data_IF_292389464769
#
_entry.id   IF_292389464769
#
_cell.length_a   1.000
_cell.length_b   1.000
_cell.length_c   1.000
_cell.angle_alpha   90.00
_cell.angle_beta   90.00
_cell.angle_gamma   90.00
#
_symmetry.space_group_name_H-M   'P 1'
#
loop_
_entity.id
_entity.type
_entity.pdbx_description
1 polymer ?
#
# COMPACT_ATOMS: atom_id res chain seq x y z
N UNK A 1 43.85 -48.34 -27.50
CA UNK A 1 43.02 -47.77 -28.06
C UNK A 1 43.40 -46.50 -27.93
N UNK A 2 43.20 -45.65 -29.04
CA UNK A 2 44.28 -44.28 -29.16
C UNK A 2 43.66 -43.08 -29.07
N UNK A 3 44.47 -42.16 -28.02
CA UNK A 3 44.33 -40.96 -28.67
C UNK A 3 43.69 -40.06 -29.68
N UNK A 4 42.90 -38.69 -29.13
CA UNK A 4 43.75 -37.13 -29.81
C UNK A 4 43.67 -37.38 -31.45
N UNK A 5 42.57 -36.17 -32.60
CA UNK A 5 42.84 -34.85 -32.75
C UNK A 5 41.64 -34.16 -32.98
N UNK A 6 41.73 -33.17 -32.88
CA UNK A 6 40.76 -31.65 -32.66
C UNK A 6 41.16 -31.12 -34.25
N UNK A 7 40.62 -30.26 -35.06
CA UNK A 7 40.50 -29.05 -35.83
C UNK A 7 38.86 -28.47 -36.61
N UNK A 8 38.97 -26.83 -36.14
CA UNK A 8 37.40 -26.30 -36.57
C UNK A 8 38.19 -25.91 -38.02
N UNK A 9 36.77 -25.51 -38.44
CA UNK A 9 35.97 -24.43 -39.99
C UNK A 9 37.29 -24.23 -40.98
N UNK A 10 36.71 -24.16 -42.46
CA UNK A 10 36.37 -23.29 -43.21
C UNK A 10 35.82 -23.56 -44.40
N UNK A 11 35.32 -22.01 -44.89
CA UNK A 11 33.88 -21.51 -45.88
C UNK A 11 34.66 -22.01 -47.34
N UNK A 12 33.23 -22.04 -48.02
CA UNK A 12 32.86 -21.58 -49.30
C UNK A 12 33.42 -21.42 -50.11
N UNK A 13 32.40 -22.37 -51.03
CA UNK A 13 32.52 -22.01 -52.72
C UNK A 13 31.06 -21.55 -53.27
N UNK A 14 30.36 -20.41 -54.00
CA UNK A 14 29.78 -20.35 -54.80
C UNK A 14 29.55 -21.24 -55.93
N UNK A 15 28.65 -20.99 -56.89
CA UNK A 15 27.50 -19.98 -57.40
C UNK A 15 26.91 -20.71 -59.01
N UNK A 16 25.67 -20.72 -58.52
CA UNK A 16 25.16 -19.87 -60.08
C UNK A 16 23.43 -19.73 -60.31
N UNK A 17 23.29 -18.30 -60.79
CA UNK A 17 22.01 -17.72 -61.16
C UNK A 17 21.16 -18.37 -61.69
N UNK A 18 20.20 -18.31 -61.72
CA UNK A 18 18.93 -17.11 -63.01
C UNK A 18 17.50 -17.42 -62.50
N UNK A 19 16.85 -16.32 -61.69
CA UNK A 19 15.83 -15.15 -62.36
C UNK A 19 14.69 -15.69 -62.70
N UNK A 20 13.47 -14.71 -62.82
CA UNK A 20 12.75 -14.02 -61.92
C UNK A 20 11.72 -13.74 -63.23
N UNK A 21 10.59 -13.66 -62.10
CA UNK A 21 9.06 -13.01 -62.55
C UNK A 21 8.47 -12.33 -61.17
N UNK A 22 8.41 -10.92 -60.77
CA UNK A 22 7.89 -10.60 -59.83
C UNK A 22 6.41 -9.93 -60.46
N UNK A 23 5.06 -10.03 -59.80
CA UNK A 23 3.71 -9.21 -59.58
C UNK A 23 3.14 -9.82 -58.31
N UNK A 24 2.79 -9.12 -58.05
CA UNK A 24 2.63 -7.72 -57.20
C UNK A 24 1.92 -7.75 -55.74
N UNK A 25 2.09 -6.67 -55.37
CA UNK A 25 1.69 -7.10 -53.51
C UNK A 25 0.37 -7.02 -53.02
N UNK A 26 0.15 -7.22 -52.23
CA UNK A 26 -0.71 -7.20 -51.10
C UNK A 26 -0.26 -7.41 -49.71
N UNK A 27 0.26 -6.28 -49.04
CA UNK A 27 0.63 -5.68 -47.75
C UNK A 27 -0.67 -6.22 -46.85
N UNK A 28 -1.02 -7.22 -46.02
CA UNK A 28 -1.31 -6.92 -44.90
C UNK A 28 -1.03 -6.51 -43.76
N UNK A 29 -0.88 -5.39 -43.47
CA UNK A 29 -0.82 -4.39 -42.32
C UNK A 29 -1.58 -5.20 -41.08
N UNK A 30 -1.53 -5.95 -40.92
CA UNK A 30 -1.65 -6.03 -38.99
C UNK A 30 -2.09 -5.43 -38.20
N UNK A 31 -3.04 -4.69 -37.97
CA UNK A 31 -3.03 -3.61 -37.71
C UNK A 31 -3.26 -4.75 -35.93
N UNK A 32 -2.78 -3.92 -34.81
CA UNK A 32 -2.61 -4.39 -33.84
C UNK A 32 -4.35 -4.81 -33.40
N UNK A 33 -4.06 -6.48 -33.63
CA UNK A 33 -5.87 -6.53 -32.83
C UNK A 33 -5.99 -5.81 -31.17
N UNK A 34 -7.08 -5.29 -30.82
CA UNK A 34 -7.51 -5.28 -29.48
C UNK A 34 -7.50 -6.01 -28.60
N UNK A 35 -7.31 -6.11 -27.46
CA UNK A 35 -7.35 -7.51 -26.81
C UNK A 35 -8.64 -7.84 -26.39
N UNK A 36 -8.60 -9.34 -27.00
CA UNK A 36 -9.69 -10.34 -27.37
C UNK A 36 -10.42 -10.47 -25.97
N UNK A 37 -11.47 -10.06 -25.81
CA UNK A 37 -12.36 -9.74 -24.65
C UNK A 37 -13.36 -10.73 -24.78
N UNK A 38 -12.94 -12.15 -24.43
CA UNK A 38 -14.02 -13.19 -23.94
C UNK A 38 -14.07 -13.46 -22.31
N UNK A 39 -16.17 -12.74 -22.02
CA UNK A 39 -15.51 -13.04 -20.49
C UNK A 39 -15.47 -14.46 -19.97
N UNK A 40 -15.34 -14.79 -18.57
CA UNK A 40 -14.98 -15.74 -18.14
C UNK A 40 -15.80 -16.92 -18.17
N UNK A 41 -15.52 -18.16 -18.20
CA UNK A 41 -15.92 -19.32 -17.39
C UNK A 41 -16.13 -19.78 -16.51
N UNK A 42 -17.20 -20.12 -15.63
CA UNK A 42 -16.81 -20.74 -14.44
C UNK A 42 -15.97 -22.48 -14.73
N UNK A 43 -15.75 -23.15 -15.27
CA UNK A 43 -14.84 -24.57 -15.26
C UNK A 43 -14.22 -24.46 -16.59
N UNK A 44 -12.95 -23.85 -16.69
CA UNK A 44 -12.06 -22.94 -18.01
C UNK A 44 -11.53 -24.59 -18.17
N UNK A 45 -11.44 -24.50 -19.32
CA UNK A 45 -10.66 -25.80 -19.96
C UNK A 45 -9.85 -25.45 -20.85
N UNK A 46 -8.78 -26.35 -21.59
CA UNK A 46 -8.08 -26.09 -22.72
C UNK A 46 -7.59 -25.07 -22.61
N UNK A 47 -7.71 -24.06 -24.02
CA UNK A 47 -7.26 -22.82 -24.03
C UNK A 47 -8.05 -21.41 -23.21
N UNK A 48 -9.35 -21.81 -23.01
CA UNK A 48 -9.78 -21.04 -22.20
C UNK A 48 -8.84 -20.55 -20.24
N UNK A 49 -8.90 -22.04 -19.90
CA UNK A 49 -7.85 -22.04 -19.07
C UNK A 49 -6.67 -21.84 -19.06
N UNK A 50 -5.73 -22.09 -20.45
CA UNK A 50 -4.50 -21.12 -20.51
C UNK A 50 -4.86 -19.27 -20.69
N UNK A 51 -5.98 -19.44 -21.31
CA UNK A 51 -5.72 -18.04 -21.27
C UNK A 51 -5.97 -17.43 -20.22
N UNK A 52 -6.54 -17.78 -19.41
CA UNK A 52 -6.76 -17.15 -17.85
C UNK A 52 -5.60 -17.22 -17.05
N UNK A 53 -5.12 -18.74 -17.22
CA UNK A 53 -3.43 -18.63 -16.23
C UNK A 53 -2.82 -17.66 -16.71
N UNK A 54 -2.42 -17.44 -17.88
CA UNK A 54 -1.71 -16.64 -18.64
C UNK A 54 -2.24 -14.87 -18.17
N UNK A 55 -3.02 -14.73 -17.81
CA UNK A 55 -3.77 -13.64 -17.90
C UNK A 55 -3.51 -13.09 -16.22
N UNK A 56 -3.43 -13.73 -15.54
CA UNK A 56 -3.24 -13.80 -13.66
C UNK A 56 -1.98 -14.11 -13.32
N UNK A 57 -1.12 -14.58 -14.54
CA UNK A 57 0.44 -14.12 -14.34
C UNK A 57 0.84 -12.90 -14.60
N UNK A 58 0.40 -12.64 -15.26
CA UNK A 58 0.56 -11.11 -15.67
C UNK A 58 0.28 -9.78 -14.60
N UNK A 59 -0.64 -10.61 -13.55
CA UNK A 59 -0.64 -9.22 -12.66
C UNK A 59 0.27 -9.44 -11.58
N UNK A 60 1.43 -10.55 -11.99
CA UNK A 60 2.55 -10.36 -11.01
C UNK A 60 3.89 -10.07 -11.72
N UNK A 61 3.78 -9.54 -13.23
CA UNK A 61 4.59 -8.73 -13.96
C UNK A 61 5.41 -7.77 -12.95
N UNK A 62 6.86 -7.27 -13.36
CA UNK A 62 7.37 -6.04 -12.76
C UNK A 62 7.41 -5.20 -13.42
N UNK A 63 6.52 -5.24 -14.78
CA UNK A 63 6.37 -3.78 -15.82
C UNK A 63 4.81 -3.88 -15.19
N UNK A 64 4.73 -2.46 -14.95
CA UNK A 64 3.83 -1.16 -14.65
C UNK A 64 2.48 -1.78 -15.92
N UNK A 65 2.89 -1.46 -16.72
CA UNK A 65 2.24 -1.20 -18.08
C UNK A 65 1.49 -2.98 -18.35
N UNK A 66 1.89 -3.55 -18.23
CA UNK A 66 1.36 -5.24 -18.18
C UNK A 66 0.77 -5.39 -17.16
N UNK A 67 0.78 -5.02 -16.04
CA UNK A 67 0.16 -5.51 -14.80
C UNK A 67 -1.49 -4.66 -14.81
N UNK A 68 -1.28 -3.36 -15.63
CA UNK A 68 -2.18 -2.96 -15.55
C UNK A 68 -3.17 -2.90 -16.88
N UNK A 69 -3.05 -3.40 -17.80
CA UNK A 69 -3.30 -4.10 -19.20
C UNK A 69 -4.04 -5.32 -18.61
N UNK A 70 -3.38 -6.45 -17.87
CA UNK A 70 -3.76 -7.09 -17.53
C UNK A 70 -5.30 -7.26 -16.40
N UNK A 71 -4.71 -5.90 -15.70
CA UNK A 71 -6.29 -6.02 -14.24
C UNK A 71 -7.38 -5.39 -15.21
N UNK A 72 -7.06 -4.29 -16.44
CA UNK A 72 -7.95 -4.15 -16.78
C UNK A 72 -9.39 -5.50 -17.67
N UNK A 73 -8.09 -5.86 -18.92
CA UNK A 73 -9.20 -6.99 -18.72
C UNK A 73 -9.41 -7.94 -18.05
N UNK A 74 -8.86 -8.36 -16.86
CA UNK A 74 -9.36 -8.94 -15.66
C UNK A 74 -11.00 -8.70 -15.05
N UNK A 75 -11.05 -7.37 -14.59
CA UNK A 75 -12.41 -6.37 -14.23
C UNK A 75 -13.39 -6.47 -15.49
N UNK A 76 -12.98 -5.91 -16.39
CA UNK A 76 -13.91 -5.97 -17.57
C UNK A 76 -14.44 -7.06 -17.56
N UNK A 77 -13.73 -8.25 -17.81
CA UNK A 77 -13.84 -9.68 -18.17
C UNK A 77 -15.45 -10.27 -16.82
N UNK A 78 -14.44 -9.94 -15.60
CA UNK A 78 -15.51 -10.22 -14.70
C UNK A 78 -16.75 -9.18 -14.45
N UNK A 79 -16.90 -8.12 -14.95
CA UNK A 79 -18.13 -7.13 -14.54
C UNK A 79 -18.37 -6.15 -15.34
N UNK A 80 -18.38 -6.15 -16.22
CA UNK A 80 -18.81 -5.22 -17.91
C UNK A 80 -19.81 -5.62 -18.19
N UNK A 81 -20.72 -4.94 -19.22
CA UNK A 81 -21.88 -5.92 -19.85
C UNK A 81 -23.04 -6.18 -18.68
N UNK A 82 -23.45 -7.32 -19.01
CA UNK A 82 -24.07 -8.08 -17.88
C UNK A 82 -23.41 -8.46 -16.67
N UNK A 83 -21.90 -8.33 -16.80
CA UNK A 83 -21.01 -9.67 -15.81
C UNK A 83 -21.45 -11.28 -15.59
N UNK A 84 -20.47 -11.69 -15.39
CA UNK A 84 -20.44 -13.33 -15.22
C UNK A 84 -21.52 -13.47 -14.27
N UNK A 85 -21.94 -14.97 -14.10
CA UNK A 85 -22.75 -15.51 -13.10
C UNK A 85 -21.72 -15.43 -11.78
N UNK A 86 -22.35 -15.18 -10.54
CA UNK A 86 -21.96 -14.97 -9.40
C UNK A 86 -21.08 -16.23 -8.83
N UNK A 87 -21.33 -17.50 -9.26
CA UNK A 87 -20.41 -18.62 -9.13
C UNK A 87 -19.02 -18.06 -9.61
N UNK A 88 -19.16 -17.95 -10.92
CA UNK A 88 -18.09 -17.39 -11.74
C UNK A 88 -17.01 -16.42 -10.99
N UNK A 89 -17.96 -15.59 -10.58
CA UNK A 89 -17.02 -14.35 -9.80
C UNK A 89 -16.92 -14.81 -8.27
N UNK A 90 -16.97 -15.54 -7.70
CA UNK A 90 -16.69 -16.12 -6.58
C UNK A 90 -15.77 -16.93 -6.82
N UNK A 91 -15.92 -17.67 -7.49
CA UNK A 91 -13.86 -18.74 -7.88
C UNK A 91 -13.27 -17.72 -8.13
N UNK A 92 -13.22 -16.70 -8.72
CA UNK A 92 -12.22 -15.83 -9.05
C UNK A 92 -11.59 -14.94 -7.82
N UNK A 93 -12.92 -14.61 -6.76
CA UNK A 93 -12.26 -13.79 -5.82
C UNK A 93 -11.19 -15.06 -5.01
N UNK A 94 -12.18 -16.43 -4.25
CA UNK A 94 -11.37 -17.06 -3.97
C UNK A 94 -10.32 -17.67 -4.14
N UNK A 95 -10.32 -18.67 -5.54
CA UNK A 95 -9.50 -19.17 -5.92
C UNK A 95 -8.54 -18.50 -6.81
N UNK A 96 -8.47 -16.91 -7.28
CA UNK A 96 -7.62 -16.02 -7.93
C UNK A 96 -6.99 -15.30 -6.66
N UNK A 97 -7.88 -14.16 -7.02
CA UNK A 97 -7.57 -12.65 -6.44
C UNK A 97 -7.18 -12.82 -5.08
N UNK A 98 -7.79 -12.62 -4.07
CA UNK A 98 -7.66 -13.27 -2.46
C UNK A 98 -6.31 -14.37 -2.29
N UNK A 99 -6.45 -15.19 -2.77
CA UNK A 99 -5.05 -15.95 -2.64
C UNK A 99 -3.78 -15.34 -3.10
N UNK A 100 -4.05 -14.63 -4.38
CA UNK A 100 -2.67 -14.13 -5.17
C UNK A 100 -2.16 -12.82 -4.09
N UNK A 101 -2.76 -12.43 -3.08
CA UNK A 101 -2.56 -11.41 -1.94
C UNK A 101 -1.30 -12.06 -1.74
N UNK A 102 -1.30 -13.50 -1.03
CA UNK A 102 -0.34 -13.98 -0.40
C UNK A 102 0.83 -14.94 -1.02
N UNK A 103 1.38 -14.15 -2.63
CA UNK A 103 2.06 -14.66 -3.23
C UNK A 103 3.11 -13.98 -2.93
N UNK A 104 4.75 -15.10 -3.24
CA UNK A 104 6.08 -14.45 -2.64
C UNK A 104 6.39 -13.96 -4.22
N UNK A 105 5.68 -13.70 -5.46
CA UNK A 105 6.33 -13.20 -6.94
C UNK A 105 6.42 -11.59 -6.24
N UNK A 106 7.55 -11.22 -7.01
CA UNK A 106 7.26 -9.58 -7.23
C UNK A 106 6.30 -9.06 -7.96
N UNK A 107 5.76 -8.05 -7.83
CA UNK A 107 4.74 -7.02 -8.24
C UNK A 107 3.25 -7.53 -8.27
N UNK A 108 3.19 -9.29 -7.54
CA UNK A 108 1.91 -9.76 -7.69
C UNK A 108 0.76 -9.06 -6.52
N UNK A 109 1.67 -8.92 -5.15
CA UNK A 109 0.53 -8.15 -4.56
C UNK A 109 0.19 -6.80 -5.04
N UNK A 110 1.26 -6.00 -5.59
CA UNK A 110 0.25 -4.97 -6.33
C UNK A 110 -0.69 -5.18 -7.37
N UNK A 111 -0.44 -6.20 -7.98
CA UNK A 111 -1.67 -6.19 -9.48
C UNK A 111 -2.58 -6.71 -8.83
N UNK A 112 -2.71 -7.92 -8.43
CA UNK A 112 -3.81 -8.52 -7.28
C UNK A 112 -4.78 -7.06 -6.11
N UNK A 113 -4.07 -6.49 -6.07
CA UNK A 113 -4.62 -5.32 -5.23
C UNK A 113 -4.83 -4.15 -5.66
N UNK A 114 -4.78 -3.90 -6.84
CA UNK A 114 -5.47 -3.38 -8.15
C UNK A 114 -6.75 -4.14 -8.38
N UNK A 115 -6.68 -4.80 -8.50
CA UNK A 115 -8.03 -6.05 -9.36
C UNK A 115 -9.49 -5.82 -8.19
N UNK A 116 -8.52 -6.21 -7.22
CA UNK A 116 -9.43 -6.22 -5.61
C UNK A 116 -10.45 -4.85 -5.31
N UNK A 117 -9.32 -4.24 -5.48
CA UNK A 117 -9.79 -2.54 -4.99
C UNK A 117 -10.50 -1.79 -6.08
N UNK A 118 -10.52 -2.37 -7.64
CA UNK A 118 -11.86 -1.85 -8.18
C UNK A 118 -12.88 -2.91 -8.35
N UNK A 119 -12.87 -4.45 -7.92
CA UNK A 119 -13.90 -5.07 -7.85
C UNK A 119 -14.71 -4.86 -6.74
N UNK A 120 -13.81 -4.66 -5.29
CA UNK A 120 -14.74 -3.94 -4.26
C UNK A 120 -15.53 -2.73 -3.96
N UNK A 121 -14.68 -1.74 -4.91
CA UNK A 121 -15.53 -0.70 -5.40
C UNK A 121 -16.78 -0.96 -6.25
N UNK A 122 -16.79 -1.42 -7.20
CA UNK A 122 -18.10 -1.90 -8.02
C UNK A 122 -19.08 -2.61 -7.04
N UNK A 123 -18.21 -3.60 -6.54
CA UNK A 123 -19.42 -4.15 -5.59
C UNK A 123 -20.38 -3.59 -4.46
N UNK A 124 -19.77 -2.69 -3.97
CA UNK A 124 -20.35 -1.79 -2.82
C UNK A 124 -20.33 -0.12 -2.53
N UNK A 125 -19.51 0.14 -3.70
CA UNK A 125 -19.79 1.79 -3.91
C UNK A 125 -20.58 1.91 -4.14
N UNK A 126 -21.03 3.73 -4.55
CA UNK A 126 -22.23 4.26 -4.74
C UNK A 126 -22.97 3.95 -5.70
N UNK A 127 -21.84 3.88 -6.93
CA UNK A 127 -22.27 4.35 -8.39
C UNK A 127 -22.40 2.88 -9.00
N UNK A 128 -22.01 1.91 -8.83
CA UNK A 128 -23.06 0.63 -9.27
C UNK A 128 -23.49 -0.31 -8.52
N UNK A 129 -23.00 -0.54 -7.02
CA UNK A 129 -23.63 -0.97 -6.02
C UNK A 129 -23.61 -2.69 -6.29
N UNK A 130 -23.36 -3.13 -7.20
CA UNK A 130 -23.75 -3.97 -7.61
C UNK A 130 -23.62 -5.70 -7.09
N UNK A 131 -23.53 -5.76 -5.41
CA UNK A 131 -23.41 -6.01 -4.49
C UNK A 131 -25.12 -6.46 -4.09
N UNK A 132 -26.22 -5.19 -4.60
CA UNK A 132 -27.40 -5.10 -4.18
C UNK A 132 -28.49 -5.67 -5.39
N UNK A 133 -27.74 -5.19 -6.65
CA UNK A 133 -28.25 -5.50 -7.67
C UNK A 133 -28.33 -6.96 -8.81
N UNK A 134 -27.13 -7.11 -8.52
CA UNK A 134 -26.73 -8.60 -9.14
C UNK A 134 -26.22 -9.97 -8.44
N UNK A 135 -25.22 -9.07 -7.93
CA UNK A 135 -23.99 -10.45 -6.95
C UNK A 135 -24.68 -10.49 -5.19
N UNK A 136 -25.75 -10.85 -5.14
CA UNK A 136 -26.72 -10.59 -3.69
C UNK A 136 -26.35 -11.71 -2.48
N UNK A 137 -25.46 -12.53 -3.02
CA UNK A 137 -24.76 -13.47 -2.19
C UNK A 137 -23.22 -12.78 -1.24
N UNK A 138 -22.82 -11.88 -2.04
CA UNK A 138 -21.49 -11.61 -2.05
C UNK A 138 -21.56 -9.82 -1.21
N UNK A 139 -22.41 -10.48 -0.29
CA UNK A 139 -22.21 -8.87 0.60
C UNK A 139 -21.39 -9.18 1.56
N UNK A 140 -20.77 -7.61 2.44
CA UNK A 140 -19.57 -6.85 2.78
C UNK A 140 -18.86 -8.37 3.45
N UNK A 141 -19.41 -9.16 4.52
CA UNK A 141 -19.03 -9.74 5.51
C UNK A 141 -18.95 -11.13 4.91
N UNK A 142 -19.08 -11.46 3.71
CA UNK A 142 -19.04 -12.32 2.78
C UNK A 142 -17.26 -12.49 2.24
N UNK A 143 -17.22 -11.20 1.51
CA UNK A 143 -16.01 -10.73 0.91
C UNK A 143 -15.07 -10.62 2.05
N UNK A 144 -15.07 -10.38 3.33
CA UNK A 144 -14.59 -9.99 4.56
C UNK A 144 -13.58 -11.51 5.09
N UNK A 145 -15.20 -11.93 5.25
CA UNK A 145 -14.71 -13.46 5.52
C UNK A 145 -13.72 -14.13 4.83
N UNK A 146 -14.15 -14.22 3.00
CA UNK A 146 -13.22 -14.65 2.07
C UNK A 146 -11.66 -14.23 2.36
N UNK A 147 -11.29 -12.97 2.41
CA UNK A 147 -10.45 -12.52 2.53
C UNK A 147 -9.61 -13.46 3.78
N UNK A 148 -10.39 -13.15 4.82
CA UNK A 148 -9.18 -13.32 5.90
C UNK A 148 -8.94 -15.15 5.92
N UNK A 149 -10.13 -16.02 5.23
CA UNK A 149 -10.08 -17.46 4.85
C UNK A 149 -8.61 -17.70 3.81
N UNK A 150 -8.39 -16.83 2.93
CA UNK A 150 -7.75 -17.16 2.09
C UNK A 150 -6.08 -16.47 1.81
N UNK A 151 -6.40 -15.72 3.04
CA UNK A 151 -4.88 -15.38 3.67
C UNK A 151 -4.50 -15.81 5.22
N UNK A 152 -5.51 -16.85 5.63
CA UNK A 152 -4.93 -17.17 6.43
C UNK A 152 -3.99 -18.51 6.28
N UNK A 153 -2.52 -18.72 7.27
CA UNK A 153 -1.56 -19.67 7.27
C UNK A 153 -2.25 -20.61 7.28
N UNK A 154 -2.17 -22.03 6.59
CA UNK A 154 -2.85 -23.24 6.86
C UNK A 154 -1.50 -23.83 6.32
N UNK A 155 -1.08 -25.61 6.86
CA UNK A 155 -0.14 -26.20 6.47
C UNK A 155 1.09 -26.10 7.53
N UNK A 156 2.17 -26.74 6.47
CA UNK A 156 3.48 -26.50 7.53
C UNK A 156 4.02 -25.68 6.21
N UNK A 157 4.19 -24.67 6.78
CA UNK A 157 4.70 -23.61 5.93
C UNK A 157 5.99 -22.98 6.17
N UNK A 158 7.12 -22.45 5.61
CA UNK A 158 7.93 -21.86 5.52
C UNK A 158 8.01 -20.39 6.38
N UNK A 159 8.89 -20.12 7.28
CA UNK A 159 9.08 -18.94 7.91
C UNK A 159 8.50 -17.56 6.28
N UNK A 160 8.99 -17.50 5.42
CA UNK A 160 8.73 -16.44 4.43
C UNK A 160 7.11 -16.84 3.70
N UNK A 161 6.76 -17.76 3.96
CA UNK A 161 5.10 -18.43 3.63
C UNK A 161 4.06 -17.43 4.32
N UNK A 162 4.40 -17.83 5.63
CA UNK A 162 4.13 -17.18 6.69
C UNK A 162 4.01 -15.68 7.43
N UNK A 163 5.03 -15.07 6.50
CA UNK A 163 5.16 -13.60 6.04
C UNK A 163 4.49 -13.28 4.93
N UNK A 164 4.50 -13.92 3.81
CA UNK A 164 3.39 -13.90 2.92
C UNK A 164 2.18 -13.84 3.25
N UNK A 165 1.43 -14.49 3.77
CA UNK A 165 0.51 -14.66 4.58
C UNK A 165 -0.17 -13.49 5.37
N UNK A 166 0.80 -13.19 6.48
CA UNK A 166 0.49 -11.40 7.23
C UNK A 166 0.32 -10.39 5.98
N UNK A 167 1.48 -10.40 4.86
CA UNK A 167 1.34 -9.54 3.68
C UNK A 167 0.03 -9.71 2.53
N UNK A 168 -0.43 -10.42 2.92
CA UNK A 168 -1.45 -11.20 1.69
C UNK A 168 -2.56 -10.24 2.66
N UNK A 169 -3.02 -10.46 3.82
CA UNK A 169 -3.79 -9.85 4.97
C UNK A 169 -3.86 -8.37 4.73
N UNK A 170 -2.85 -7.91 5.16
CA UNK A 170 -2.43 -6.55 5.41
C UNK A 170 -3.00 -5.45 3.41
N UNK A 171 -2.59 -6.23 2.66
CA UNK A 171 -2.98 -6.15 1.38
C UNK A 171 -4.36 -6.07 1.15
N UNK A 172 -4.61 -7.22 1.59
CA UNK A 172 -6.62 -7.20 1.30
C UNK A 172 -7.32 -6.04 1.67
N UNK A 173 -6.69 -5.33 3.65
CA UNK A 173 -7.17 -4.88 4.33
C UNK A 173 -6.90 -3.46 2.99
N UNK A 174 -6.14 -3.26 3.27
CA UNK A 174 -5.40 -1.84 2.12
C UNK A 174 -6.32 -1.73 0.73
N UNK A 175 -7.21 -2.94 0.39
CA UNK A 175 -8.13 -2.89 -0.85
C UNK A 175 -9.08 -2.31 -0.67
N UNK A 176 -9.78 -2.96 0.87
CA UNK A 176 -11.32 -2.46 1.28
C UNK A 176 -11.05 -0.77 1.73
N UNK A 177 -9.68 -0.13 2.14
CA UNK A 177 -9.98 1.04 2.58
C UNK A 177 -9.65 1.60 1.29
N UNK A 178 -8.95 1.81 0.08
CA UNK A 178 -8.79 1.95 -1.07
C UNK A 178 -9.72 2.10 -1.69
N UNK A 179 -11.10 0.75 -1.57
CA UNK A 179 -11.99 1.38 -2.54
C UNK A 179 -13.24 2.28 -2.07
N UNK A 180 -12.56 2.72 -1.00
CA UNK A 180 -13.64 3.79 -0.50
C UNK A 180 -15.20 3.74 -0.09
N UNK A 181 -15.50 2.07 0.14
CA UNK A 181 -16.59 1.82 0.34
C UNK A 181 -16.90 1.54 2.44
N UNK A 182 -15.65 1.74 2.71
CA UNK A 182 -16.04 0.87 4.28
C UNK A 182 -17.15 2.42 5.05
N UNK A 183 -16.41 3.08 4.59
CA UNK A 183 -17.26 4.85 5.08
C UNK A 183 -18.91 5.26 5.03
N UNK A 184 -18.96 4.70 3.85
CA UNK A 184 -20.37 4.19 3.87
C UNK A 184 -21.64 3.57 4.85
N UNK A 185 -20.55 2.98 5.60
CA UNK A 185 -21.40 2.10 7.02
C UNK A 185 -20.62 1.75 7.71
N UNK A 186 -20.56 2.69 8.89
CA UNK A 186 -18.94 2.87 10.27
C UNK A 186 -19.33 1.49 10.53
N UNK A 187 -20.01 0.57 10.54
CA UNK A 187 -19.94 -1.04 11.16
C UNK A 187 -18.84 -1.48 9.96
N UNK A 188 -18.50 -1.61 9.01
CA UNK A 188 -17.78 -1.60 8.12
C UNK A 188 -16.67 -1.58 8.26
N UNK A 189 -16.20 -0.14 8.82
CA UNK A 189 -14.84 0.37 9.09
C UNK A 189 -15.06 -0.24 10.14
N UNK A 190 -15.34 -0.11 11.26
CA UNK A 190 -15.22 -0.98 12.66
C UNK A 190 -14.94 -2.02 12.78
N UNK A 191 -15.46 -3.09 11.72
CA UNK A 191 -14.96 -4.37 11.56
C UNK A 191 -13.76 -4.37 10.76
N UNK A 192 -12.87 -3.73 9.95
CA UNK A 192 -11.63 -3.61 8.88
C UNK A 192 -11.26 -2.69 10.43
N UNK A 193 -11.23 -1.68 10.84
CA UNK A 193 -10.02 -1.43 11.65
C UNK A 193 -9.93 -1.98 12.68
N UNK A 194 -10.72 -2.65 13.67
CA UNK A 194 -10.32 -3.83 14.22
C UNK A 194 -9.60 -5.25 14.22
N UNK A 195 -9.81 -5.53 12.33
CA UNK A 195 -8.72 -6.45 12.77
C UNK A 195 -7.08 -5.69 11.83
N UNK A 196 -7.05 -4.33 11.21
CA UNK A 196 -6.24 -3.69 11.10
C UNK A 196 -5.45 -3.33 12.11
N UNK A 197 -5.73 -2.87 13.77
CA UNK A 197 -5.13 -3.47 15.23
C UNK A 197 -4.54 -4.40 15.19
N UNK A 198 -5.63 -5.80 15.27
CA UNK A 198 -5.13 -6.31 15.99
C UNK A 198 -4.01 -7.26 14.89
N UNK A 199 -3.94 -7.00 13.63
CA UNK A 199 -3.06 -7.31 12.84
C UNK A 199 -1.23 -6.46 13.47
N UNK A 200 -1.76 -5.33 13.59
CA UNK A 200 -0.84 -4.31 14.28
C UNK A 200 -0.19 -4.91 15.68
N UNK A 201 -1.34 -5.49 16.44
CA UNK A 201 -0.24 -6.00 17.34
C UNK A 201 0.22 -7.29 17.56
N UNK A 202 -0.32 -8.06 16.78
CA UNK A 202 0.27 -9.54 16.70
C UNK A 202 1.48 -9.86 15.99
N UNK A 203 1.36 -8.60 15.04
CA UNK A 203 3.08 -8.81 14.23
C UNK A 203 3.52 -6.91 14.03
N UNK A 204 4.57 -6.61 15.13
CA UNK A 204 4.61 -5.49 15.43
C UNK A 204 5.56 -4.86 13.86
N UNK A 205 6.22 -5.94 13.24
CA UNK A 205 6.95 -6.28 11.87
C UNK A 205 6.01 -5.21 10.66
N UNK A 206 4.84 -5.75 10.72
CA UNK A 206 3.76 -4.31 9.58
C UNK A 206 3.23 -3.06 10.31
N UNK A 207 3.15 -2.83 11.83
CA UNK A 207 2.32 -2.07 12.35
C UNK A 207 2.58 -0.84 11.42
N UNK A 208 4.04 -0.04 11.49
CA UNK A 208 3.93 0.92 10.36
C UNK A 208 3.10 0.99 9.68
N UNK A 209 2.89 -0.09 8.89
CA UNK A 209 1.83 0.20 7.62
C UNK A 209 0.31 0.12 8.08
N UNK A 210 -0.09 -1.10 9.13
CA UNK A 210 -1.45 -0.83 9.80
C UNK A 210 -1.75 0.44 9.97
N UNK A 211 -0.77 1.16 10.78
CA UNK A 211 -0.65 2.98 11.01
C UNK A 211 -1.19 3.67 9.97
N UNK A 212 -0.11 3.77 8.67
CA UNK A 212 -0.71 4.37 7.53
C UNK A 212 -1.61 4.03 6.72
N UNK A 213 -2.26 2.75 6.75
CA UNK A 213 -3.70 2.83 6.42
C UNK A 213 -4.89 3.70 6.77
N UNK A 214 -4.73 3.38 8.49
CA UNK A 214 -5.57 4.14 8.92
C UNK A 214 -5.59 6.17 8.72
N UNK A 215 -4.19 6.29 8.82
CA UNK A 215 -3.84 7.88 8.63
C UNK A 215 -4.55 7.91 6.89
N UNK A 216 -4.29 6.90 5.89
CA UNK A 216 -5.34 7.17 4.58
C UNK A 216 -6.36 7.29 4.50
N UNK A 217 -7.12 6.44 5.56
CA UNK A 217 -8.63 6.42 5.75
C UNK A 217 -9.39 7.27 6.52
N UNK A 218 -8.67 8.34 7.00
CA UNK A 218 -8.86 9.59 7.89
C UNK A 218 -8.99 10.67 6.54
N UNK A 219 -8.87 10.62 5.56
CA UNK A 219 -8.91 11.70 4.16
C UNK A 219 -9.86 11.21 3.57
N UNK A 220 -10.77 10.06 3.81
CA UNK A 220 -11.94 9.33 3.29
C UNK A 220 -13.54 10.03 4.52
N UNK A 221 -12.75 10.18 5.40
CA UNK A 221 -13.89 10.24 6.90
C UNK A 221 -14.61 11.54 7.09
N UNK A 222 -15.53 11.79 7.44
CA UNK A 222 -15.94 12.81 8.73
C UNK A 222 -15.78 12.85 9.23
N UNK A 223 -16.11 13.67 10.64
CA UNK A 223 -15.41 14.18 12.06
C UNK A 223 -16.31 12.91 12.89
N UNK A 224 -17.61 12.63 12.94
CA UNK A 224 -18.09 11.49 14.09
C UNK A 224 -17.24 10.16 13.55
N UNK A 225 -16.95 9.81 11.94
CA UNK A 225 -16.17 8.33 11.91
C UNK A 225 -14.48 8.50 12.44
N UNK A 226 -14.05 9.69 12.36
CA UNK A 226 -12.62 9.85 12.96
C UNK A 226 -13.04 10.14 14.46
N UNK A 227 -13.59 10.52 14.99
CA UNK A 227 -14.01 10.32 16.04
C UNK A 227 -14.04 9.20 17.18
N UNK A 228 -14.94 7.59 16.77
CA UNK A 228 -15.23 6.69 16.86
C UNK A 228 -13.73 6.06 16.55
N UNK A 229 -13.20 6.25 15.32
CA UNK A 229 -11.51 5.90 14.62
C UNK A 229 -10.56 6.18 16.43
N UNK A 230 -10.45 7.25 16.93
CA UNK A 230 -9.74 7.60 18.04
C UNK A 230 -10.12 6.71 19.01
N UNK A 231 -11.42 6.91 19.61
CA UNK A 231 -11.93 6.03 20.42
C UNK A 231 -11.56 4.63 20.49
N UNK A 232 -12.06 3.90 19.02
CA UNK A 232 -11.29 2.54 19.25
C UNK A 232 -9.51 2.37 19.41
N UNK A 233 -9.16 3.30 18.75
CA UNK A 233 -7.60 2.73 19.05
C UNK A 233 -7.16 3.25 20.59
N UNK A 234 -7.92 3.74 21.32
CA UNK A 234 -7.56 4.50 22.49
C UNK A 234 -8.18 3.33 23.30
N UNK A 235 -8.86 2.09 23.13
CA UNK A 235 -9.26 0.45 23.76
C UNK A 235 -8.75 -0.24 23.29
N UNK A 236 -8.26 -0.35 21.82
CA UNK A 236 -7.11 -1.17 22.10
C UNK A 236 -5.59 -0.83 21.96
N UNK A 237 -5.45 -0.14 22.77
CA UNK A 237 -4.32 0.59 23.57
C UNK A 237 -3.00 0.96 23.11
N UNK A 238 -3.54 1.15 21.16
CA UNK A 238 -2.42 1.68 20.05
C UNK A 238 -2.39 3.32 20.12
N UNK A 239 -3.31 4.39 21.37
CA UNK A 239 -2.93 5.45 21.37
C UNK A 239 -1.53 6.21 21.56
N UNK A 240 -0.85 5.40 22.41
CA UNK A 240 1.02 5.77 22.63
C UNK A 240 1.58 4.89 21.77
N UNK A 241 1.48 4.28 20.46
CA UNK A 241 2.74 4.16 19.99
C UNK A 241 2.85 4.97 18.53
N UNK A 242 3.99 4.89 17.77
CA UNK A 242 4.22 6.08 16.80
C UNK A 242 2.74 6.08 15.86
N UNK A 243 2.40 4.85 15.39
CA UNK A 243 1.33 4.92 14.47
C UNK A 243 0.00 5.84 15.44
N UNK A 244 -0.10 5.12 16.77
CA UNK A 244 -1.57 6.39 17.45
C UNK A 244 -1.14 7.68 17.14
N UNK A 245 0.34 8.00 17.18
CA UNK A 245 0.39 9.32 17.85
C UNK A 245 0.35 9.94 16.22
N UNK A 246 0.34 9.54 14.74
CA UNK A 246 0.17 9.49 13.69
C UNK A 246 -1.32 10.42 13.68
N UNK A 247 -1.69 9.27 14.02
CA UNK A 247 -3.31 8.55 13.49
C UNK A 247 -4.12 10.19 14.41
N UNK A 248 -3.62 10.54 15.56
CA UNK A 248 -4.00 11.43 16.56
C UNK A 248 -3.51 13.13 15.50
N UNK A 249 -2.51 13.15 15.14
CA UNK A 249 -1.75 14.67 14.65
C UNK A 249 -3.03 14.98 13.46
N UNK A 250 -3.15 13.09 12.39
CA UNK A 250 -3.93 13.67 11.11
C UNK A 250 -5.45 13.96 11.72
N UNK A 251 -5.81 13.46 12.39
CA UNK A 251 -7.39 13.42 13.05
C UNK A 251 -7.51 14.78 13.48
N UNK A 252 -6.40 15.43 14.43
CA UNK A 252 -6.59 17.08 14.42
C UNK A 252 -6.44 18.25 13.55
N UNK A 253 -5.32 17.58 12.71
CA UNK A 253 -5.06 18.74 11.55
C UNK A 253 -6.44 18.73 10.71
N UNK A 254 -6.88 17.50 10.72
CA UNK A 254 -8.24 17.52 9.04
C UNK A 254 -9.68 17.62 10.15
N UNK A 255 -9.52 17.67 11.18
CA UNK A 255 -11.29 18.27 11.91
C UNK A 255 -10.65 19.05 13.42
N UNK A 256 -10.26 20.61 12.70
CA UNK A 256 -9.91 21.26 14.08
C UNK A 256 -10.93 21.78 15.14
N UNK A 257 -11.99 21.58 14.53
CA UNK A 257 -13.48 21.59 15.33
C UNK A 257 -13.85 20.38 16.21
N UNK A 258 -13.54 19.28 16.30
CA UNK A 258 -13.66 17.94 16.96
C UNK A 258 -13.37 18.01 18.59
N UNK A 259 -14.52 17.78 19.12
CA UNK A 259 -14.05 17.16 20.75
C UNK A 259 -13.34 17.25 21.49
N UNK A 260 -11.86 16.87 21.26
CA UNK A 260 -10.90 16.40 21.04
C UNK A 260 -10.78 16.44 22.96
N UNK A 261 -11.43 16.90 23.94
CA UNK A 261 -11.49 16.83 25.45
C UNK A 261 -12.40 15.93 25.82
N UNK A 262 -13.11 15.64 25.01
CA UNK A 262 -14.83 13.81 25.10
C UNK A 262 -13.95 12.87 24.80
N UNK A 263 -12.61 12.95 24.02
CA UNK A 263 -12.06 11.57 24.21
C UNK A 263 -11.09 11.03 25.36
N UNK A 264 -10.84 10.10 24.98
CA UNK A 264 -9.44 9.18 26.16
C UNK A 264 -8.74 10.15 26.21
N UNK A 265 -8.41 10.18 27.67
CA UNK A 265 -7.16 11.62 28.08
C UNK A 265 -5.76 11.11 27.81
N UNK A 266 -5.46 9.84 27.18
CA UNK A 266 -4.39 9.29 26.88
C UNK A 266 -3.27 10.57 26.66
N UNK A 267 -3.40 11.84 26.02
CA UNK A 267 -2.50 12.38 25.26
C UNK A 267 -2.96 13.59 26.45
N UNK A 268 -3.29 13.43 27.56
CA UNK A 268 -3.77 14.56 29.30
C UNK A 268 -5.13 15.43 28.27
N UNK A 269 -4.97 16.51 28.93
CA UNK A 269 -6.49 17.45 28.61
C UNK A 269 -6.30 18.27 28.08
N UNK A 270 -5.36 18.57 26.53
CA UNK A 270 -5.61 18.83 25.26
C UNK A 270 -5.89 17.73 24.29
N UNK A 271 -5.72 16.40 24.72
CA UNK A 271 -5.57 15.39 23.89
C UNK A 271 -4.58 15.39 22.70
N UNK A 272 -3.15 16.62 22.73
CA UNK A 272 -2.09 16.74 22.17
C UNK A 272 -1.30 16.23 22.07
N UNK A 273 -0.50 15.08 21.63
CA UNK A 273 0.56 14.28 21.70
C UNK A 273 2.02 15.58 21.70
N UNK A 274 2.12 16.29 20.99
CA UNK A 274 2.07 17.25 20.99
C UNK A 274 2.69 18.79 22.48
N UNK A 275 2.01 18.31 22.99
CA UNK A 275 1.68 19.87 23.99
C UNK A 275 2.74 18.36 25.50
N UNK A 276 2.87 16.92 25.03
CA UNK A 276 3.49 16.16 26.08
C UNK A 276 4.98 15.71 25.14
N UNK A 277 5.54 16.68 25.02
CA UNK A 277 7.46 16.24 24.47
C UNK A 277 8.56 15.09 25.18
N UNK A 278 7.55 14.89 26.61
CA UNK A 278 8.91 13.51 26.87
C UNK A 278 7.99 12.71 26.96
N UNK A 279 6.68 12.38 26.94
CA UNK A 279 5.88 11.42 26.74
C UNK A 279 5.79 10.60 25.47
N UNK A 280 6.05 12.05 24.18
CA UNK A 280 6.06 11.72 22.77
C UNK A 280 7.65 11.00 22.56
N UNK A 281 8.80 11.83 23.39
CA UNK A 281 10.02 11.49 22.89
C UNK A 281 10.30 9.47 23.00
N UNK A 282 9.24 9.50 24.12
CA UNK A 282 9.58 7.98 24.57
C UNK A 282 8.94 7.17 23.53
N UNK A 283 7.74 7.59 23.33
CA UNK A 283 7.30 6.58 22.37
C UNK A 283 7.61 6.87 20.80
N UNK A 284 7.99 7.61 20.55
CA UNK A 284 8.93 7.84 19.33
C UNK A 284 10.17 6.91 19.25
N UNK A 285 10.65 7.16 20.60
CA UNK A 285 12.01 6.26 20.40
C UNK A 285 11.60 4.95 20.76
N UNK A 286 11.13 4.18 21.20
CA UNK A 286 10.34 2.82 21.06
C UNK A 286 10.26 2.08 19.67
N UNK A 287 9.87 3.46 18.65
CA UNK A 287 10.29 2.61 17.25
C UNK A 287 11.45 2.44 16.81
N UNK A 288 12.39 2.91 17.49
CA UNK A 288 14.30 2.75 17.06
C UNK A 288 14.40 0.94 17.13
N UNK A 289 14.36 0.62 19.06
CA UNK A 289 14.48 -0.69 19.31
C UNK A 289 14.71 -1.22 18.51
N UNK A 290 15.63 -2.72 18.26
CA UNK A 290 15.29 -3.89 17.80
C UNK A 290 14.11 -4.50 17.20
N UNK A 291 13.59 -5.02 15.72
CA UNK A 291 12.15 -5.60 15.57
C UNK A 291 13.27 -7.04 15.91
N UNK A 292 12.91 -8.00 16.92
CA UNK A 292 13.28 -9.22 16.83
C UNK A 292 12.55 -9.72 16.39
N UNK A 293 12.93 -10.55 15.04
CA UNK A 293 12.54 -11.70 14.34
C UNK A 293 11.85 -12.76 15.31
N UNK A 294 10.79 -13.16 16.30
CA UNK A 294 10.62 -14.03 16.75
C UNK A 294 9.37 -15.05 15.82
N UNK A 295 10.35 -16.11 14.89
CA UNK A 295 9.51 -17.16 15.23
C UNK A 295 10.61 -18.42 15.61
N UNK A 296 10.09 -19.02 16.01
CA UNK A 296 10.88 -20.35 16.81
C UNK A 296 10.63 -20.26 18.22
N UNK A 297 9.98 -21.20 19.33
CA UNK A 297 10.34 -21.43 20.82
C UNK A 297 11.33 -21.42 21.13
N UNK A 298 11.99 -21.35 22.15
CA UNK A 298 13.20 -21.20 23.29
C UNK A 298 14.35 -20.75 23.36
N UNK A 299 14.26 -19.06 23.91
CA UNK A 299 14.89 -19.32 25.34
C UNK A 299 14.62 -18.00 25.76
N UNK A 300 15.20 -17.64 27.01
CA UNK A 300 15.17 -16.48 28.28
C UNK A 300 16.26 -15.91 27.68
N UNK A 301 17.47 -15.38 27.25
CA UNK A 301 18.50 -15.21 27.18
C UNK A 301 18.33 -13.71 27.54
N UNK A 302 19.04 -13.13 28.54
CA UNK A 302 19.59 -11.46 28.59
C UNK A 302 20.66 -11.49 27.89
N UNK A 303 20.83 -10.58 26.74
CA UNK A 303 22.19 -10.63 26.22
C UNK A 303 22.45 -9.54 25.67
N UNK A 304 23.35 -8.79 25.90
CA UNK A 304 23.88 -7.02 25.94
C UNK A 304 23.51 -6.49 24.74
N UNK A 305 22.97 -5.81 24.99
CA UNK A 305 22.91 -4.53 23.98
C UNK A 305 23.92 -3.76 23.09
N UNK A 306 24.21 -4.62 21.98
CA UNK A 306 24.51 -4.24 20.53
C UNK A 306 23.66 -4.09 19.49
N UNK A 307 22.60 -2.50 19.94
CA UNK A 307 21.08 -2.11 18.66
C UNK A 307 21.75 -1.99 17.16
N UNK A 308 21.33 -3.13 16.43
CA UNK A 308 21.19 -3.11 14.97
C UNK A 308 20.27 -2.19 14.62
N UNK A 309 20.46 -0.36 14.49
CA UNK A 309 19.99 0.61 14.13
C UNK A 309 19.04 0.29 12.98
N UNK A 310 17.90 0.53 13.12
CA UNK A 310 16.98 0.72 11.57
C UNK A 310 17.12 1.98 10.68
N UNK A 311 17.41 2.20 9.72
CA UNK A 311 17.82 2.92 9.18
C UNK A 311 16.53 4.09 8.21
N UNK A 312 15.96 3.51 8.52
CA UNK A 312 14.03 3.44 7.98
C UNK A 312 13.67 4.89 9.03
N UNK A 313 13.43 6.03 8.99
CA UNK A 313 12.47 7.06 9.53
C UNK A 313 11.01 6.80 9.56
N UNK A 314 10.22 6.30 10.83
CA UNK A 314 9.21 5.90 10.48
C UNK A 314 8.08 7.23 10.25
N UNK A 315 7.01 6.60 9.41
CA UNK A 315 6.48 7.96 8.40
C UNK A 315 5.87 9.14 9.47
N UNK A 316 5.79 8.66 10.99
CA UNK A 316 5.22 9.62 12.23
C UNK A 316 5.54 11.02 12.04
N UNK A 317 7.08 10.86 11.99
CA UNK A 317 8.42 12.23 11.86
C UNK A 317 8.30 13.44 10.65
N UNK A 318 7.43 12.47 9.39
CA UNK A 318 6.93 13.88 8.52
C UNK A 318 5.60 14.22 9.39
N UNK A 319 5.06 13.41 9.65
CA UNK A 319 3.56 14.16 9.96
C UNK A 319 3.47 15.16 11.11
N UNK A 320 4.34 14.62 12.32
CA UNK A 320 5.23 15.90 13.13
C UNK A 320 5.60 17.08 12.53
N UNK A 321 6.72 16.73 11.90
CA UNK A 321 7.56 18.03 10.96
C UNK A 321 6.37 18.58 10.23
N UNK A 322 5.93 18.47 9.43
CA UNK A 322 4.83 18.89 8.68
C UNK A 322 3.88 19.59 10.06
N UNK A 323 3.44 19.69 10.39
CA UNK A 323 2.79 20.54 11.61
C UNK A 323 3.87 21.34 12.34
N UNK A 324 4.97 20.87 12.91
CA UNK A 324 5.45 21.93 13.18
C UNK A 324 6.03 23.15 12.49
N UNK A 325 6.27 22.80 11.11
CA UNK A 325 6.32 23.49 10.20
C UNK A 325 5.31 24.19 9.56
N UNK A 326 4.37 24.26 9.65
CA UNK A 326 3.06 24.88 9.37
C UNK A 326 2.68 25.99 10.47
N UNK A 327 3.10 25.49 11.73
CA UNK A 327 3.00 26.82 12.94
C UNK A 327 4.08 27.72 13.57
N UNK A 328 4.98 27.20 12.80
CA UNK A 328 6.07 28.32 12.64
C UNK A 328 6.21 29.39 11.28
N UNK A 329 5.59 28.46 10.17
CA UNK A 329 5.19 29.67 9.50
C UNK A 329 3.87 30.59 9.82
N UNK A 330 2.89 29.90 10.39
CA UNK A 330 1.75 31.14 11.34
C UNK A 330 2.35 31.86 12.32
N UNK A 331 3.86 31.48 12.09
CA UNK A 331 4.59 33.19 13.40
C UNK A 331 4.33 32.20 14.98
N UNK A 332 4.03 30.85 15.02
CA UNK A 332 4.12 30.44 16.87
C UNK A 332 5.80 30.60 17.12
N UNK A 333 6.02 31.55 17.63
CA UNK A 333 7.55 31.14 18.33
C UNK A 333 8.06 29.99 19.33
N UNK A 334 6.32 29.77 20.20
CA UNK A 334 6.75 28.44 21.10
C UNK A 334 6.75 27.33 20.78
N UNK A 335 6.20 27.35 19.26
CA UNK A 335 6.33 26.05 18.21
C UNK A 335 7.49 25.79 18.08
N UNK A 336 8.70 26.29 17.72
CA UNK A 336 10.02 26.55 17.47
C UNK A 336 10.82 25.80 18.59
N UNK A 337 10.28 26.31 19.65
CA UNK A 337 11.28 26.28 20.80
C UNK A 337 11.01 24.81 21.62
N UNK A 338 9.62 24.42 21.10
CA UNK A 338 9.26 22.78 21.80
C UNK A 338 9.70 22.07 20.48
N UNK A 339 9.60 22.61 19.37
CA UNK A 339 10.47 21.42 18.55
C UNK A 339 12.10 21.09 18.84
N UNK A 340 12.60 22.32 19.02
CA UNK A 340 13.73 22.42 19.76
C UNK A 340 13.97 21.53 20.75
N UNK A 341 13.42 21.13 21.58
CA UNK A 341 13.17 20.62 23.24
C UNK A 341 13.46 19.64 22.40
N UNK A 342 11.84 18.78 21.57
CA UNK A 342 11.87 17.51 21.51
C UNK A 342 12.89 16.91 20.65
N UNK A 343 13.29 17.68 19.78
CA UNK A 343 14.60 17.50 18.70
C UNK A 343 15.59 16.65 19.59
N UNK A 344 16.19 17.83 20.70
CA UNK A 344 17.35 17.26 21.50
C UNK A 344 17.19 16.51 22.52
N UNK A 345 15.78 15.71 22.77
CA UNK A 345 15.25 14.83 23.48
C UNK A 345 15.63 13.30 23.01
N UNK A 346 15.37 13.87 21.40
CA UNK A 346 14.53 12.07 20.95
C UNK A 346 15.90 11.98 20.41
N UNK A 347 16.60 12.96 19.28
CA UNK A 347 17.23 12.95 18.43
C UNK A 347 19.22 12.85 19.42
N UNK A 348 19.21 14.09 19.63
CA UNK A 348 20.48 14.42 20.12
C UNK A 348 20.80 13.71 21.75
N UNK A 349 19.92 13.73 22.84
CA UNK A 349 19.92 12.78 23.79
C UNK A 349 19.97 11.34 24.01
N UNK A 350 19.89 11.36 22.45
CA UNK A 350 19.55 9.16 22.65
C UNK A 350 20.80 8.38 21.40
N UNK A 351 21.74 9.22 21.21
CA UNK A 351 23.10 9.40 20.67
C UNK A 351 23.05 9.21 19.32
N UNK A 352 21.80 9.43 18.80
CA UNK A 352 21.74 9.63 17.29
C UNK A 352 22.90 10.63 16.51
N UNK A 353 23.86 11.05 16.71
CA UNK A 353 24.69 12.39 16.08
C UNK A 353 25.24 11.87 15.37
N UNK A 354 24.95 10.41 14.51
CA UNK A 354 25.43 9.80 13.11
C UNK A 354 24.88 9.61 12.56
N UNK A 355 24.43 10.41 11.32
CA UNK A 355 23.63 9.93 10.46
C UNK A 355 22.38 11.20 9.57
N UNK A 356 22.17 12.18 10.52
CA UNK A 356 21.28 12.96 9.76
C UNK A 356 20.95 13.60 8.16
N UNK A 357 22.44 14.02 7.90
CA UNK A 357 22.71 14.40 6.53
C UNK A 357 21.91 12.85 5.66
N UNK A 358 22.09 12.05 6.07
CA UNK A 358 21.86 10.83 5.38
C UNK A 358 20.16 10.59 5.54
N UNK A 359 20.08 10.96 6.25
CA UNK A 359 18.24 10.54 7.01
C UNK A 359 17.23 11.96 5.68
N UNK A 360 17.82 13.08 6.01
CA UNK A 360 17.23 13.89 5.09
C UNK A 360 17.13 13.57 3.86
N UNK A 361 18.33 13.01 3.22
CA UNK A 361 18.47 12.39 2.09
C UNK A 361 17.71 11.25 1.82
N UNK A 362 17.49 10.41 2.38
CA UNK A 362 16.67 9.36 1.97
C UNK A 362 15.44 9.43 2.05
N UNK A 363 15.03 10.14 2.95
CA UNK A 363 13.47 10.46 3.26
C UNK A 363 13.17 11.40 1.71
N UNK A 364 13.63 12.25 1.20
CA UNK A 364 13.79 12.79 -0.08
C UNK A 364 14.11 12.19 -1.16
N UNK A 365 14.28 10.25 -1.12
CA UNK A 365 14.48 9.71 -2.00
C UNK A 365 13.19 8.33 -1.87
N UNK A 366 13.29 8.52 -0.73
CA UNK A 366 11.85 7.58 -0.36
C UNK A 366 10.33 8.38 -0.93
N UNK A 367 10.33 9.54 -0.84
CA UNK A 367 9.27 10.14 -1.40
C UNK A 367 9.30 10.53 -2.96
N UNK A 368 10.36 10.15 -3.97
CA UNK A 368 10.32 9.96 -4.99
C UNK A 368 9.51 8.66 -5.24
N UNK A 369 9.71 7.57 -4.25
CA UNK A 369 9.16 6.29 -4.54
C UNK A 369 7.98 5.79 -4.34
N UNK A 370 7.38 6.43 -3.52
CA UNK A 370 5.75 6.55 -2.71
C UNK A 370 4.76 7.26 -2.90
N UNK A 371 4.72 8.45 -4.04
CA UNK A 371 3.94 9.03 -4.43
C UNK A 371 2.74 8.24 -4.93
N UNK A 372 1.79 8.01 -4.91
CA UNK A 372 0.29 7.42 -5.13
C UNK A 372 0.36 9.14 -6.04
N UNK A 373 -0.47 9.10 -7.29
CA UNK A 373 -1.00 10.20 -8.23
C UNK A 373 -1.86 11.12 -7.26
N UNK A 374 -1.33 12.35 -6.83
CA UNK A 374 -2.38 13.41 -5.93
C UNK A 374 -3.82 13.98 -6.60
N UNK A 375 -4.89 14.02 -5.42
CA UNK A 375 -6.00 14.38 -5.70
C UNK A 375 -6.66 15.44 -6.59
N UNK A 376 -6.88 14.95 -8.08
CA UNK A 376 -8.27 15.59 -8.01
C UNK A 376 -9.53 14.93 -8.17
N UNK A 377 -10.69 15.43 -7.90
CA UNK A 377 -12.12 15.62 -7.92
C UNK A 377 -12.64 14.39 -8.17
N UNK A 378 -12.77 13.38 -7.11
CA UNK A 378 -13.96 12.52 -7.60
C UNK A 378 -14.94 12.83 -7.83
N UNK A 379 -15.33 13.59 -9.52
CA UNK A 379 -16.54 13.89 -9.83
C UNK A 379 -17.16 13.41 -10.94
N UNK A 380 -15.91 14.01 -11.99
CA UNK A 380 -16.52 13.58 -13.39
C UNK A 380 -15.41 12.65 -14.19
N UNK A 381 -15.62 11.56 -14.08
CA UNK A 381 -15.59 10.29 -15.18
C UNK A 381 -15.20 10.48 -16.94
N UNK A 382 -14.35 11.45 -17.02
CA UNK A 382 -14.59 11.53 -18.79
C UNK A 382 -13.21 12.12 -19.29
N UNK A 383 -12.29 10.88 -19.94
CA UNK A 383 -10.84 11.50 -20.66
C UNK A 383 -9.43 11.32 -19.93
N UNK A 384 -8.88 10.55 -20.02
CA UNK A 384 -7.83 10.19 -19.54
C UNK A 384 -6.54 10.88 -20.43
N UNK A 385 -7.08 11.62 -21.43
CA UNK A 385 -5.79 12.33 -22.61
C UNK A 385 -5.35 13.51 -22.05
N UNK A 386 -6.00 13.86 -21.19
CA UNK A 386 -5.54 15.12 -20.36
C UNK A 386 -3.86 15.80 -19.20
N UNK A 387 -4.06 14.08 -18.69
CA UNK A 387 -3.33 13.85 -17.69
C UNK A 387 -1.82 13.57 -18.01
N UNK A 388 -1.37 13.99 -19.47
CA UNK A 388 0.09 13.63 -20.11
C UNK A 388 0.75 15.34 -19.93
N UNK A 389 -0.37 16.34 -19.95
CA UNK A 389 0.18 17.69 -20.35
C UNK A 389 0.38 18.71 -19.28
N UNK A 390 0.06 18.04 -17.81
CA UNK A 390 0.55 18.87 -16.92
C UNK A 390 1.56 18.70 -16.00
N UNK A 391 2.20 17.44 -16.17
CA UNK A 391 3.95 17.29 -15.75
C UNK A 391 4.60 17.81 -15.47
N UNK A 392 4.84 18.91 -16.20
CA UNK A 392 6.33 19.78 -16.49
C UNK A 392 6.52 21.07 -15.35
N UNK A 393 5.61 21.29 -14.85
CA UNK A 393 5.59 22.54 -14.69
C UNK A 393 5.53 23.46 -12.67
N UNK A 394 5.47 22.28 -11.94
CA UNK A 394 5.14 22.08 -10.34
C UNK A 394 5.99 21.29 -9.63
N UNK A 395 7.01 22.18 -9.50
CA UNK A 395 8.44 22.08 -8.09
C UNK A 395 8.36 23.07 -7.41
N UNK A 396 7.87 22.78 -6.18
CA UNK A 396 7.24 23.83 -5.39
C UNK A 396 8.22 23.84 -4.23
N UNK A 397 8.37 25.12 -3.77
CA UNK A 397 9.59 26.19 -2.86
C UNK A 397 9.53 25.35 -1.68
N UNK A 398 8.81 25.00 -0.75
CA UNK A 398 8.39 24.39 0.58
C UNK A 398 10.07 23.50 0.90
N UNK A 399 10.18 22.43 0.18
CA UNK A 399 11.38 21.75 0.96
C UNK A 399 12.62 22.74 0.99
N UNK A 400 13.08 23.74 0.42
CA UNK A 400 13.91 24.54 0.78
C UNK A 400 13.95 25.67 2.11
N UNK A 401 12.81 25.93 2.59
CA UNK A 401 12.72 26.33 3.36
C UNK A 401 12.60 25.64 5.38
N UNK A 402 12.31 23.95 5.04
CA UNK A 402 12.93 23.37 6.18
C UNK A 402 14.10 23.03 5.88
N UNK A 403 14.97 22.85 5.15
CA UNK A 403 16.37 23.34 4.89
C UNK A 403 16.89 24.16 5.37
N UNK A 404 16.72 25.48 5.31
CA UNK A 404 17.26 26.78 5.94
C UNK A 404 16.94 26.69 7.64
N UNK A 405 15.81 26.13 7.92
CA UNK A 405 15.34 26.06 9.61
C UNK A 405 16.04 25.10 9.82
N UNK A 406 16.45 23.95 9.55
CA UNK A 406 17.55 22.71 9.69
C UNK A 406 19.19 23.78 9.72
N UNK A 407 19.35 24.34 9.32
CA UNK A 407 20.62 25.19 9.05
C UNK A 407 20.84 26.31 10.66
N UNK A 408 19.89 27.19 10.32
CA UNK A 408 19.57 27.97 11.62
C UNK A 408 19.63 27.57 12.92
N UNK A 409 19.88 26.48 13.17
CA UNK A 409 19.23 25.63 14.34
C UNK A 409 20.19 24.77 14.85
N UNK A 410 20.94 24.58 13.48
CA UNK A 410 22.18 23.81 14.14
C UNK A 410 23.63 24.93 14.11
#
# INVERSE_FOLDING_TARGET
MGTKRKRDSLAHSASNHKQKKQEANESLTTEPKGPEFSPFIENPKGDDLKREVALYEKLASEDESERLAAADIIVSGLLDGDGVPQATLLRHLERRLFRGLASGRKGARLGYSIVLTEIISQLYGKEKSLAQSKYTGLHFQELFRILKLKTKPEGDLTGQELKDHVFGLLFGLQCFVRARVLLLDTERWRTVLLEIFELAKRKPWVREECGWMVVEALEQMDKTQAEITLEILCDEGLSKSPEGVGIWITARNRFPSMRFESLPKVWGQSANPLDHLHRLSKVLNESSGPQEEVDGEEKFRQANQTGNWNAKLHFVWRLILDQYAAEIQAGNEKCKADFTKLWIITVDGSGHKRNLSSMLTLSQKHFLLQQPPEKESFGDFYSFKKLCKIHKSLVQPSLLSLVQIFYDVS
#
